data_IF_255804889451
#
_entry.id   IF_255804889451
#
_cell.length_a   1.000
_cell.length_b   1.000
_cell.length_c   1.000
_cell.angle_alpha   90.00
_cell.angle_beta   90.00
_cell.angle_gamma   90.00
#
_symmetry.space_group_name_H-M   'P 1'
#
loop_
_entity.id
_entity.type
_entity.pdbx_description
1 polymer ?
#
# COMPACT_ATOMS: atom_id res chain seq x y z
N UNK A 1 -0.48 -4.48 -8.61
CA UNK A 1 0.30 -5.48 -9.16
C UNK A 1 -0.16 -6.20 -10.34
N UNK A 2 0.32 -6.94 -11.32
CA UNK A 2 0.07 -8.06 -11.40
C UNK A 2 -0.13 -9.46 -10.39
N UNK A 3 -1.43 -10.17 -10.16
CA UNK A 3 -1.81 -11.05 -9.37
C UNK A 3 -1.17 -12.14 -9.53
N UNK A 4 -0.81 -12.41 -10.95
CA UNK A 4 -0.31 -13.78 -11.45
C UNK A 4 1.49 -13.70 -10.97
N UNK A 5 2.27 -12.13 -11.13
CA UNK A 5 3.61 -12.41 -10.52
C UNK A 5 3.96 -12.67 -8.94
N UNK A 6 2.54 -11.95 -8.46
CA UNK A 6 2.57 -12.18 -6.83
C UNK A 6 1.96 -13.45 -6.44
N UNK A 7 1.55 -14.67 -7.12
CA UNK A 7 1.71 -15.86 -6.69
C UNK A 7 2.40 -17.05 -7.33
N UNK A 8 3.37 -16.11 -7.81
CA UNK A 8 4.15 -17.02 -9.00
C UNK A 8 5.77 -17.19 -7.52
N UNK A 9 5.76 -18.34 -7.29
CA UNK A 9 6.84 -18.59 -6.30
C UNK A 9 8.31 -18.96 -6.57
N UNK A 10 8.37 -19.24 -8.30
CA UNK A 10 9.96 -19.01 -8.99
C UNK A 10 10.31 -17.54 -9.26
N UNK A 11 9.37 -16.72 -9.13
CA UNK A 11 9.54 -15.32 -9.64
C UNK A 11 9.28 -14.08 -8.87
N UNK A 12 8.36 -14.44 -7.86
CA UNK A 12 8.44 -13.46 -6.59
C UNK A 12 9.39 -13.75 -5.63
N UNK A 13 10.39 -13.09 -5.29
CA UNK A 13 11.42 -13.12 -4.04
C UNK A 13 10.72 -13.17 -2.56
N UNK A 14 9.53 -12.68 -2.47
CA UNK A 14 9.35 -13.01 -1.43
C UNK A 14 8.93 -14.49 -0.51
N UNK A 15 8.61 -15.43 -1.69
CA UNK A 15 9.17 -17.43 -1.29
C UNK A 15 10.09 -17.58 -1.21
N UNK A 16 11.22 -16.74 -1.43
CA UNK A 16 12.74 -17.31 -0.60
C UNK A 16 12.83 -17.78 0.71
N UNK A 17 11.73 -16.67 1.68
CA UNK A 17 11.63 -17.21 2.86
C UNK A 17 10.57 -16.52 3.46
N UNK A 18 9.49 -17.59 2.65
CA UNK A 18 8.16 -17.52 2.96
C UNK A 18 7.53 -18.83 2.20
N UNK A 19 6.05 -19.21 2.29
CA UNK A 19 5.25 -20.05 2.03
C UNK A 19 4.49 -20.04 1.73
N UNK A 20 3.41 -20.70 0.92
CA UNK A 20 1.78 -20.03 0.26
C UNK A 20 1.76 -21.40 0.11
N UNK A 21 -0.22 -21.71 0.17
CA UNK A 21 -0.81 -22.71 -0.10
C UNK A 21 -2.08 -21.77 -0.30
N UNK A 22 -2.62 -22.59 -1.81
CA UNK A 22 -3.38 -21.68 -2.50
C UNK A 22 -4.80 -23.10 -2.72
N UNK A 23 -6.02 -22.66 -1.84
CA UNK A 23 -7.08 -23.20 -1.85
C UNK A 23 -8.09 -23.53 -2.56
N UNK A 24 -8.61 -23.93 -3.53
CA UNK A 24 -10.24 -23.52 -4.24
C UNK A 24 -11.30 -24.19 -3.23
N UNK A 25 -12.63 -23.69 -3.25
CA UNK A 25 -13.91 -24.09 -3.21
C UNK A 25 -14.33 -24.51 -4.15
N UNK A 26 -14.87 -25.66 -4.86
CA UNK A 26 -15.85 -26.57 -5.81
C UNK A 26 -17.27 -26.73 -5.25
N UNK A 27 -17.97 -26.07 -5.79
CA UNK A 27 -19.81 -26.71 -6.08
C UNK A 27 -19.62 -27.54 -7.03
N UNK A 28 -19.67 -28.40 -7.23
CA UNK A 28 -19.51 -29.73 -8.11
C UNK A 28 -18.35 -29.21 -9.21
N UNK A 29 -18.60 -28.90 -10.29
CA UNK A 29 -17.49 -27.80 -11.33
C UNK A 29 -17.13 -26.24 -11.14
N UNK A 30 -18.05 -26.04 -10.31
CA UNK A 30 -17.79 -24.11 -10.32
C UNK A 30 -16.81 -24.23 -9.42
N UNK A 31 -15.88 -22.95 -8.99
CA UNK A 31 -15.33 -22.47 -8.16
C UNK A 31 -16.07 -21.48 -7.56
N UNK A 32 -16.42 -21.58 -6.19
CA UNK A 32 -17.25 -21.04 -5.24
C UNK A 32 -16.33 -20.14 -4.24
N UNK A 33 -15.47 -20.52 -4.35
CA UNK A 33 -14.46 -19.55 -3.42
C UNK A 33 -12.86 -20.00 -3.97
N UNK A 34 -11.93 -18.71 -2.88
CA UNK A 34 -10.64 -19.04 -2.46
C UNK A 34 -10.48 -18.56 -1.49
N UNK A 35 -9.22 -18.88 -1.37
CA UNK A 35 -8.27 -18.59 -0.27
C UNK A 35 -6.44 -19.06 -0.27
N UNK A 36 -5.85 -17.93 0.26
CA UNK A 36 -4.54 -18.33 0.27
C UNK A 36 -3.59 -18.83 1.85
N UNK A 37 -2.89 -19.17 2.18
CA UNK A 37 -2.65 -19.53 3.46
C UNK A 37 -1.10 -19.42 2.92
N UNK A 38 -0.31 -18.36 4.03
CA UNK A 38 0.82 -17.86 3.59
C UNK A 38 1.75 -18.09 4.94
N UNK A 39 2.89 -18.25 5.28
CA UNK A 39 3.89 -17.97 6.49
C UNK A 39 5.17 -16.90 6.02
N UNK A 40 5.18 -16.19 7.00
CA UNK A 40 6.30 -15.06 6.57
C UNK A 40 7.47 -15.42 7.88
N UNK A 41 8.44 -15.47 7.16
CA UNK A 41 9.65 -16.01 7.98
C UNK A 41 10.19 -14.73 8.63
N UNK A 42 10.64 -14.22 7.90
CA UNK A 42 10.72 -12.35 7.89
C UNK A 42 9.78 -11.43 8.93
N UNK A 43 8.78 -11.65 9.01
CA UNK A 43 7.62 -11.07 9.80
C UNK A 43 8.17 -11.97 11.28
N UNK A 44 7.93 -13.26 11.30
CA UNK A 44 8.06 -13.87 12.75
C UNK A 44 9.64 -13.39 13.45
N UNK A 45 10.42 -13.55 12.44
CA UNK A 45 11.66 -12.96 13.15
C UNK A 45 11.87 -11.80 13.53
N UNK A 46 11.31 -10.99 12.70
CA UNK A 46 10.94 -9.30 13.43
C UNK A 46 10.12 -9.39 14.15
N UNK A 47 8.95 -10.06 14.46
CA UNK A 47 7.92 -9.15 15.94
C UNK A 47 8.14 -10.27 16.67
N UNK A 48 8.92 -11.62 16.68
CA UNK A 48 9.07 -12.75 17.08
C UNK A 48 8.06 -13.45 18.07
N UNK A 49 6.57 -13.59 16.99
CA UNK A 49 5.55 -14.16 17.08
C UNK A 49 5.48 -15.62 15.87
N UNK A 50 4.17 -16.02 15.93
CA UNK A 50 4.34 -17.45 15.40
C UNK A 50 3.18 -16.99 14.29
N UNK A 51 3.10 -16.00 14.13
CA UNK A 51 1.83 -15.73 12.67
C UNK A 51 1.95 -16.30 11.26
N UNK A 52 0.65 -16.60 11.22
CA UNK A 52 0.61 -17.38 9.52
C UNK A 52 -0.77 -16.25 8.98
N UNK A 53 -0.58 -16.11 7.94
CA UNK A 53 -1.52 -14.98 6.90
C UNK A 53 -2.45 -15.79 6.00
N UNK A 54 -3.75 -15.26 6.21
CA UNK A 54 -4.33 -15.18 5.54
C UNK A 54 -4.69 -14.28 4.32
N UNK A 55 -5.10 -14.63 3.03
CA UNK A 55 -5.01 -13.63 1.73
C UNK A 55 -5.69 -14.28 0.70
N UNK A 56 -5.86 -13.38 -0.91
CA UNK A 56 -6.47 -13.53 -1.53
C UNK A 56 -8.38 -14.52 -1.67
N UNK A 57 -8.52 -14.05 -0.71
CA UNK A 57 -9.89 -14.57 0.08
C UNK A 57 -10.90 -13.72 -0.85
N UNK A 58 -11.95 -15.32 -2.06
CA UNK A 58 -12.71 -14.85 -2.01
C UNK A 58 -14.19 -15.56 -2.23
N UNK A 59 -15.06 -15.59 -1.97
CA UNK A 59 -16.59 -16.33 -1.70
C UNK A 59 -17.59 -15.83 -2.25
N UNK A 60 -18.29 -16.85 -2.66
CA UNK A 60 -19.64 -16.43 -2.79
C UNK A 60 -20.33 -15.84 -1.34
N UNK A 61 -21.50 -15.51 -0.97
CA UNK A 61 -21.74 -15.11 0.23
C UNK A 61 -22.61 -16.38 0.99
N UNK A 62 -21.84 -17.12 1.31
CA UNK A 62 -22.25 -18.68 2.30
C UNK A 62 -21.05 -19.17 3.12
N UNK A 63 -21.74 -19.08 4.30
CA UNK A 63 -20.83 -19.26 5.80
C UNK A 63 -19.93 -20.45 5.54
N UNK A 64 -20.58 -21.59 4.79
CA UNK A 64 -20.45 -22.91 5.14
C UNK A 64 -18.97 -22.72 3.95
N UNK A 65 -18.74 -22.20 2.98
CA UNK A 65 -18.03 -22.03 2.16
C UNK A 65 -16.82 -21.05 2.72
N UNK A 66 -16.96 -20.55 3.46
CA UNK A 66 -15.93 -19.35 3.93
C UNK A 66 -15.29 -20.10 5.05
N UNK A 67 -16.29 -21.10 5.88
CA UNK A 67 -15.78 -21.73 6.92
C UNK A 67 -14.70 -23.12 6.56
N UNK A 68 -15.18 -23.94 5.46
CA UNK A 68 -14.22 -24.60 4.91
C UNK A 68 -12.71 -24.21 4.62
N UNK A 69 -12.97 -22.96 3.61
CA UNK A 69 -11.98 -22.06 3.34
C UNK A 69 -11.00 -21.88 4.49
N UNK A 70 -11.05 -21.30 5.34
CA UNK A 70 -10.48 -21.05 6.71
C UNK A 70 -10.10 -22.39 7.50
N UNK A 71 -10.93 -23.15 7.32
CA UNK A 71 -10.12 -24.42 7.84
C UNK A 71 -9.35 -25.07 7.16
N UNK A 72 -9.02 -25.22 6.14
CA UNK A 72 -7.69 -25.85 5.23
C UNK A 72 -6.29 -24.93 5.48
N UNK A 73 -6.89 -23.89 5.27
CA UNK A 73 -5.88 -22.59 5.43
C UNK A 73 -5.31 -22.80 7.20
N UNK A 74 -6.35 -22.64 7.94
CA UNK A 74 -5.79 -23.10 9.41
C UNK A 74 -5.09 -24.56 9.65
N UNK A 75 -5.47 -25.47 9.12
CA UNK A 75 -5.07 -26.45 9.14
C UNK A 75 -3.52 -27.01 8.45
N UNK A 76 -3.14 -25.99 7.47
CA UNK A 76 -2.01 -25.90 6.88
C UNK A 76 -0.85 -24.93 7.91
N UNK A 77 -1.53 -23.64 8.49
CA UNK A 77 -0.69 -22.99 9.24
C UNK A 77 -0.47 -23.67 10.72
N UNK A 78 -0.97 -24.76 10.85
CA UNK A 78 -0.72 -25.23 12.16
C UNK A 78 0.37 -26.49 12.02
N UNK A 79 0.06 -27.15 10.72
CA UNK A 79 1.32 -28.12 9.92
C UNK A 79 2.98 -27.20 9.89
N UNK A 80 2.93 -25.74 9.85
CA UNK A 80 3.65 -24.65 9.58
C UNK A 80 4.44 -24.41 10.86
N UNK A 81 3.58 -24.63 11.63
CA UNK A 81 3.86 -24.04 13.47
C UNK A 81 3.59 -22.90 14.21
N UNK A 82 2.24 -22.08 13.01
CA UNK A 82 2.09 -21.13 13.37
C UNK A 82 0.94 -21.29 14.68
N UNK A 83 0.62 -20.37 15.66
CA UNK A 83 -0.34 -20.28 16.86
C UNK A 83 -1.38 -19.43 16.48
N UNK A 84 -1.32 -18.49 15.26
CA UNK A 84 -1.98 -17.31 14.60
C UNK A 84 -2.09 -17.31 13.58
N UNK A 85 -3.51 -16.55 13.39
CA UNK A 85 -3.74 -16.41 11.84
C UNK A 85 -4.20 -15.10 11.37
N UNK A 86 -3.68 -14.33 10.33
CA UNK A 86 -3.95 -12.92 10.25
C UNK A 86 -4.46 -12.06 8.80
N UNK A 87 -4.67 -11.38 8.62
CA UNK A 87 -5.36 -10.85 7.56
C UNK A 87 -6.58 -10.17 7.66
N UNK A 88 -6.90 -10.31 5.83
CA UNK A 88 -6.47 -10.39 4.15
C UNK A 88 -5.16 -9.68 4.35
N UNK A 89 -3.80 -10.53 4.26
CA UNK A 89 -2.58 -9.75 3.49
C UNK A 89 -2.21 -10.55 1.88
N UNK A 90 -1.97 -9.97 1.23
CA UNK A 90 -1.75 -10.34 -0.15
C UNK A 90 -0.35 -10.06 -1.02
N UNK A 91 0.79 -10.93 -0.87
CA UNK A 91 1.03 -12.13 0.32
C UNK A 91 1.58 -12.04 1.60
N UNK A 92 1.90 -9.80 1.65
CA UNK A 92 3.04 -9.33 2.40
C UNK A 92 2.07 -8.34 2.77
N UNK A 93 3.02 -7.56 3.65
CA UNK A 93 2.57 -6.53 4.37
C UNK A 93 3.03 -5.07 3.29
N UNK A 94 4.23 -5.35 3.04
CA UNK A 94 4.74 -4.58 1.83
C UNK A 94 3.99 -4.72 0.64
N UNK A 95 2.54 -5.41 0.49
CA UNK A 95 2.48 -5.80 -0.37
C UNK A 95 0.41 -4.78 -0.57
N UNK A 96 -0.43 -6.30 -1.11
CA UNK A 96 -1.73 -5.30 -0.63
C UNK A 96 -2.17 -5.88 0.49
N UNK A 97 -2.77 -5.07 1.76
CA UNK A 97 -3.46 -5.58 2.50
C UNK A 97 -5.15 -5.00 3.39
N UNK A 98 -5.61 -5.48 4.33
CA UNK A 98 -6.74 -5.35 4.41
C UNK A 98 -7.94 -5.32 4.12
N UNK A 99 -9.09 -5.51 4.36
CA UNK A 99 -10.35 -6.00 4.09
C UNK A 99 -10.97 -4.63 4.48
N UNK A 100 -11.79 -4.23 2.67
CA UNK A 100 -12.74 -3.23 3.01
C UNK A 100 -13.98 -3.19 3.62
N UNK A 101 -14.28 -2.35 5.28
CA UNK A 101 -15.09 -2.48 5.87
C UNK A 101 -16.47 -1.45 5.67
N UNK A 102 -16.07 -0.35 5.03
CA UNK A 102 -17.32 0.61 4.84
C UNK A 102 -16.92 1.47 3.14
N UNK A 103 -17.44 2.52 3.06
CA UNK A 103 -17.43 3.33 1.50
C UNK A 103 -17.35 2.16 0.55
N UNK A 104 -18.32 1.36 0.18
CA UNK A 104 -19.05 0.24 -1.06
C UNK A 104 -19.13 1.18 -2.08
N UNK A 105 -19.57 2.12 -1.96
CA UNK A 105 -20.04 2.88 -3.16
C UNK A 105 -19.21 3.85 -3.87
N UNK A 106 -18.04 3.33 -3.27
CA UNK A 106 -16.65 4.04 -4.12
C UNK A 106 -15.90 3.48 -4.64
N UNK A 107 -15.24 3.64 -6.29
CA UNK A 107 -13.93 2.73 -6.68
C UNK A 107 -12.68 2.51 -5.58
N UNK A 108 -11.87 1.61 -5.58
CA UNK A 108 -11.08 1.75 -4.98
C UNK A 108 -9.30 1.93 -5.44
N UNK A 109 -8.50 2.80 -4.76
CA UNK A 109 -7.50 3.51 -5.42
C UNK A 109 -6.31 2.73 -6.03
N UNK A 110 -5.42 3.03 -6.86
CA UNK A 110 -4.41 2.18 -7.61
C UNK A 110 -3.91 1.82 -5.77
N UNK A 111 -3.41 0.43 -5.87
CA UNK A 111 -3.18 -0.83 -5.00
C UNK A 111 -3.69 -0.66 -3.68
N UNK A 112 -5.16 -0.53 -3.20
CA UNK A 112 -5.63 -1.02 -2.59
C UNK A 112 -6.96 -1.84 -2.95
N UNK A 113 -7.47 -2.63 -1.81
CA UNK A 113 -8.50 -3.80 -1.95
C UNK A 113 -9.74 -3.23 -2.50
N UNK A 114 -10.50 -4.17 -2.72
CA UNK A 114 -12.25 -3.88 -2.60
C UNK A 114 -12.69 -5.54 -2.76
N UNK A 115 -13.55 -5.48 -2.23
CA UNK A 115 -14.47 -6.31 -1.48
C UNK A 115 -16.09 -6.77 -1.05
N UNK A 116 -16.48 -7.45 -1.46
CA UNK A 116 -18.34 -7.42 -1.29
C UNK A 116 -18.33 -6.91 0.24
N UNK A 117 -19.26 -6.52 0.65
CA UNK A 117 -19.61 -5.75 2.16
C UNK A 117 -20.13 -7.16 3.05
N UNK A 118 -20.28 -8.52 2.27
CA UNK A 118 -20.70 -9.67 3.11
C UNK A 118 -19.88 -10.51 3.70
N UNK A 119 -18.55 -9.95 3.06
CA UNK A 119 -16.89 -10.63 3.58
C UNK A 119 -16.40 -10.30 4.57
N UNK A 120 -16.91 -9.36 5.55
CA UNK A 120 -16.73 -8.82 7.25
C UNK A 120 -17.64 -10.08 7.42
N UNK A 121 -18.42 -10.18 7.57
CA UNK A 121 -19.65 -10.97 8.10
C UNK A 121 -18.90 -12.61 7.88
N UNK A 122 -18.50 -13.25 7.01
CA UNK A 122 -17.93 -14.50 6.99
C UNK A 122 -16.61 -14.75 7.07
N UNK A 123 -15.73 -13.26 7.78
CA UNK A 123 -14.21 -13.35 8.61
C UNK A 123 -15.36 -13.57 10.00
N UNK A 124 -15.59 -13.12 10.50
CA UNK A 124 -16.30 -12.32 11.79
C UNK A 124 -16.61 -13.47 12.56
N UNK A 125 -17.68 -14.35 11.47
CA UNK A 125 -18.79 -15.33 11.90
C UNK A 125 -17.67 -16.62 12.28
N UNK A 126 -16.67 -16.48 11.33
CA UNK A 126 -15.41 -17.91 11.67
C UNK A 126 -14.66 -17.99 12.66
N UNK A 127 -14.93 -16.26 13.58
CA UNK A 127 -14.51 -16.22 14.60
C UNK A 127 -13.09 -15.34 14.67
N UNK A 128 -12.64 -15.07 13.55
CA UNK A 128 -11.90 -13.61 13.27
C UNK A 128 -12.10 -12.61 14.17
N UNK A 129 -11.33 -11.59 14.84
CA UNK A 129 -11.27 -10.27 15.28
C UNK A 129 -10.55 -8.99 14.70
N UNK A 130 -11.13 -7.63 15.07
CA UNK A 130 -10.64 -7.08 14.62
C UNK A 130 -8.97 -7.18 15.30
N UNK A 131 -8.09 -7.08 14.34
CA UNK A 131 -6.55 -6.63 14.67
C UNK A 131 -6.09 -5.34 14.38
N UNK A 132 -6.04 -4.64 13.67
CA UNK A 132 -6.10 -3.37 13.31
C UNK A 132 -6.79 -2.58 11.98
N UNK A 133 -7.15 -1.35 12.12
CA UNK A 133 -7.39 -1.19 11.34
C UNK A 133 -6.72 0.29 10.40
N UNK A 134 -6.81 0.42 9.25
CA UNK A 134 -6.09 1.08 8.26
C UNK A 134 -6.83 2.21 7.79
N UNK A 135 -6.34 3.41 8.04
CA UNK A 135 -7.03 4.64 7.13
C UNK A 135 -6.70 5.13 6.05
N UNK A 136 -8.16 5.75 5.13
CA UNK A 136 -7.68 6.11 3.94
C UNK A 136 -7.78 7.54 4.01
N UNK A 137 -6.96 8.56 3.97
CA UNK A 137 -7.78 9.78 3.89
C UNK A 137 -7.72 10.24 2.67
N UNK A 138 -9.00 11.42 2.33
CA UNK A 138 -8.59 12.09 0.92
C UNK A 138 -8.82 13.39 1.63
N UNK A 139 -7.42 13.81 0.20
CA UNK A 139 -7.19 15.36 0.53
C UNK A 139 -7.71 16.14 -0.79
N UNK A 140 -7.76 17.49 -0.30
CA UNK A 140 -8.00 18.43 -1.41
C UNK A 140 -7.01 19.64 -1.60
N UNK A 141 -6.57 19.84 -2.86
CA UNK A 141 -5.34 20.60 -2.60
C UNK A 141 -6.30 22.17 -2.62
N UNK A 142 -7.56 22.38 -2.74
CA UNK A 142 -8.04 23.76 -2.18
C UNK A 142 -8.31 24.06 -1.22
N UNK A 143 -8.13 23.08 0.13
CA UNK A 143 -8.30 22.64 1.80
C UNK A 143 -7.09 22.89 2.24
N UNK A 144 -5.86 22.92 1.83
CA UNK A 144 -4.61 23.08 2.17
C UNK A 144 -3.84 24.04 1.76
N UNK A 145 -3.87 23.89 0.35
CA UNK A 145 -2.61 25.12 -0.72
C UNK A 145 -3.38 26.31 -0.10
N UNK A 146 -2.62 27.13 1.23
CA UNK A 146 -2.58 28.44 1.53
C UNK A 146 -1.34 28.82 1.01
N UNK A 147 -1.24 30.19 0.34
CA UNK A 147 -0.48 31.31 0.29
C UNK A 147 0.67 31.37 1.61
N UNK A 148 -0.03 31.34 2.79
CA UNK A 148 0.64 30.95 4.17
C UNK A 148 1.26 29.60 4.22
N UNK A 149 0.75 28.68 3.87
CA UNK A 149 1.13 27.28 4.24
C UNK A 149 2.78 27.11 2.89
N UNK A 150 2.76 27.53 2.28
CA UNK A 150 3.75 27.89 0.85
C UNK A 150 4.57 28.50 1.51
N UNK A 151 4.00 29.47 1.76
CA UNK A 151 5.41 30.65 2.30
C UNK A 151 6.41 29.84 3.75
N UNK A 152 5.54 29.09 4.35
CA UNK A 152 6.15 28.54 5.73
C UNK A 152 6.83 27.29 5.15
N UNK A 153 6.69 26.92 4.05
CA UNK A 153 7.48 25.68 3.96
C UNK A 153 8.69 26.38 3.01
N UNK A 154 8.27 27.21 2.50
CA UNK A 154 9.54 27.89 1.77
C UNK A 154 10.60 28.61 2.84
N UNK A 155 10.24 29.16 3.93
CA UNK A 155 11.11 29.26 5.09
C UNK A 155 11.94 28.36 5.34
N UNK A 156 10.78 27.27 5.82
CA UNK A 156 11.53 25.68 6.19
C UNK A 156 13.03 25.12 5.26
N UNK A 157 12.46 25.29 4.03
CA UNK A 157 13.55 24.49 3.17
C UNK A 157 14.88 25.66 3.53
N UNK A 158 14.58 27.47 3.20
CA UNK A 158 15.84 27.97 2.92
C UNK A 158 16.52 27.30 4.64
N UNK A 159 15.57 28.24 5.32
CA UNK A 159 16.52 27.42 7.09
C UNK A 159 17.19 26.49 7.02
N UNK A 160 16.59 25.36 6.85
CA UNK A 160 17.01 23.92 6.61
C UNK A 160 18.41 23.61 5.35
N UNK A 161 18.32 24.17 4.11
CA UNK A 161 19.04 23.84 3.48
C UNK A 161 18.24 22.46 2.44
N UNK A 162 16.83 22.48 2.66
CA UNK A 162 16.65 21.23 1.74
C UNK A 162 15.99 21.66 0.49
N UNK A 163 16.54 20.51 -0.02
CA UNK A 163 16.41 20.41 -1.67
C UNK A 163 15.35 18.95 -2.27
N UNK A 164 15.06 19.43 -3.51
CA UNK A 164 14.09 18.56 -3.57
C UNK A 164 14.53 18.28 -5.12
N UNK A 165 14.74 16.74 -5.45
CA UNK A 165 14.85 16.12 -6.83
C UNK A 165 13.98 15.34 -6.64
N UNK A 166 13.51 15.17 -8.27
CA UNK A 166 12.34 14.34 -8.91
C UNK A 166 13.39 12.92 -9.26
N UNK A 167 13.13 11.73 -9.05
CA UNK A 167 13.48 10.75 -9.69
C UNK A 167 13.98 10.45 -11.45
N UNK A 168 14.83 10.17 -11.95
CA UNK A 168 14.88 9.91 -13.36
C UNK A 168 14.92 8.62 -14.21
N UNK A 169 13.56 8.13 -14.51
CA UNK A 169 13.48 7.03 -14.91
C UNK A 169 13.83 6.60 -16.41
N UNK A 170 14.41 7.22 -17.21
CA UNK A 170 15.34 7.45 -18.05
C UNK A 170 16.72 6.83 -18.47
N UNK A 171 17.43 7.11 -17.06
CA UNK A 171 18.96 7.21 -16.96
C UNK A 171 18.81 5.76 -15.60
N UNK A 172 19.04 4.74 -16.25
CA UNK A 172 19.19 3.05 -15.32
C UNK A 172 19.84 3.08 -14.59
N UNK A 173 21.14 4.11 -14.60
CA UNK A 173 22.16 3.95 -13.91
C UNK A 173 22.14 4.90 -12.13
N UNK A 174 21.49 6.03 -12.95
CA UNK A 174 20.54 7.00 -11.65
C UNK A 174 19.44 6.47 -11.04
N UNK A 175 18.52 5.64 -11.73
CA UNK A 175 17.43 4.53 -11.33
C UNK A 175 17.94 4.11 -9.81
N UNK A 176 18.78 2.93 -10.51
CA UNK A 176 19.21 2.01 -9.26
C UNK A 176 19.59 2.58 -8.25
N UNK A 177 20.51 4.14 -8.57
CA UNK A 177 21.20 4.49 -7.26
C UNK A 177 19.91 5.17 -6.88
N UNK A 178 19.15 5.66 -6.92
CA UNK A 178 18.21 6.18 -6.35
C UNK A 178 17.21 4.61 -6.02
N UNK A 179 17.03 4.19 -6.30
CA UNK A 179 16.14 3.02 -5.54
C UNK A 179 17.08 2.29 -4.17
N UNK A 180 18.21 2.03 -4.40
CA UNK A 180 19.08 1.55 -3.20
C UNK A 180 19.35 3.03 -2.38
N UNK A 181 19.12 4.09 -2.58
CA UNK A 181 18.94 5.52 -1.47
C UNK A 181 17.07 5.03 -1.09
N UNK A 182 16.13 5.27 -1.69
CA UNK A 182 14.83 4.96 -1.36
C UNK A 182 14.84 3.99 -0.30
N UNK A 183 15.24 2.70 -0.65
CA UNK A 183 15.30 1.75 0.34
C UNK A 183 16.54 1.20 1.77
N UNK A 184 17.46 2.27 0.88
CA UNK A 184 17.90 2.48 2.52
C UNK A 184 17.12 3.57 3.51
N UNK A 185 16.77 4.47 3.00
CA UNK A 185 15.86 5.54 3.83
C UNK A 185 14.17 4.67 4.21
N UNK A 186 13.34 3.98 3.15
CA UNK A 186 12.58 3.39 3.77
C UNK A 186 12.76 2.44 4.91
N UNK A 187 13.75 1.51 4.70
CA UNK A 187 14.10 0.45 6.00
C UNK A 187 14.26 0.77 7.33
N UNK A 188 15.26 2.15 7.41
CA UNK A 188 15.56 2.94 8.87
C UNK A 188 14.35 3.71 8.86
N UNK A 189 13.37 4.67 8.21
CA UNK A 189 12.22 5.35 9.07
C UNK A 189 11.09 4.23 9.28
N UNK A 190 10.87 3.15 8.52
CA UNK A 190 9.54 2.32 8.82
C UNK A 190 9.50 1.08 9.70
N UNK A 191 10.62 1.00 10.27
CA UNK A 191 11.22 0.11 11.30
C UNK A 191 10.25 0.01 12.66
N UNK A 192 9.77 1.13 12.54
CA UNK A 192 9.57 1.38 14.56
C UNK A 192 7.25 0.70 13.87
N UNK A 193 7.22 1.22 12.53
CA UNK A 193 5.60 0.72 12.06
C UNK A 193 4.99 -0.80 12.40
N UNK A 194 3.77 -0.75 12.97
CA UNK A 194 3.15 -2.14 13.07
C UNK A 194 2.85 -2.71 11.62
N UNK A 195 3.42 -4.26 11.98
CA UNK A 195 3.39 -4.95 10.99
C UNK A 195 4.66 -4.52 10.07
N UNK A 196 5.74 -4.11 10.16
CA UNK A 196 6.75 -3.56 8.86
C UNK A 196 7.40 -4.88 9.25
N UNK A 197 7.30 -5.55 7.58
CA UNK A 197 8.89 -6.74 7.63
C UNK A 197 9.79 -5.66 6.67
N UNK A 198 11.23 -5.67 7.20
CA UNK A 198 12.27 -5.30 6.14
C UNK A 198 11.87 -6.15 5.41
N UNK A 199 11.93 -5.74 3.48
CA UNK A 199 12.16 -5.74 2.56
C UNK A 199 13.70 -6.36 2.06
N UNK A 200 13.66 -7.54 1.53
CA UNK A 200 15.35 -7.94 1.20
C UNK A 200 15.53 -6.98 0.12
N UNK A 201 16.46 -7.01 -0.86
CA UNK A 201 16.78 -6.20 -1.39
C UNK A 201 16.48 -6.42 -3.01
N UNK A 202 16.24 -7.78 -3.37
CA UNK A 202 15.57 -8.49 -4.55
C UNK A 202 13.82 -8.16 -4.53
N UNK A 203 12.94 -8.39 -3.35
CA UNK A 203 11.97 -7.57 -3.25
C UNK A 203 12.15 -6.51 -3.40
N UNK A 204 12.92 -5.16 -2.92
CA UNK A 204 12.83 -4.02 -3.13
C UNK A 204 12.98 -3.51 -4.92
N UNK A 205 13.87 -4.45 -4.83
CA UNK A 205 14.24 -3.90 -6.94
C UNK A 205 13.07 -4.56 -7.80
N UNK A 206 12.64 -5.92 -7.39
CA UNK A 206 11.32 -6.53 -8.07
C UNK A 206 10.08 -5.23 -7.39
N UNK A 207 9.75 -4.66 -6.69
CA UNK A 207 8.48 -3.76 -6.18
C UNK A 207 8.83 -2.31 -7.21
N UNK A 208 10.00 -1.96 -6.89
CA UNK A 208 10.22 -0.66 -7.88
C UNK A 208 10.19 -0.99 -9.22
N UNK A 209 10.54 -2.08 -9.48
CA UNK A 209 10.49 -2.33 -11.41
C UNK A 209 8.87 -2.37 -11.71
N UNK A 210 8.25 -3.01 -10.82
CA UNK A 210 6.76 -3.09 -11.09
C UNK A 210 6.21 -1.66 -11.15
N UNK A 211 6.72 -0.78 -10.05
CA UNK A 211 5.98 0.14 -10.01
C UNK A 211 6.74 1.30 -10.91
N UNK A 212 7.55 1.44 -11.74
CA UNK A 212 8.48 2.29 -12.79
C UNK A 212 7.19 2.19 -13.80
N UNK A 213 6.36 0.91 -14.57
CA UNK A 213 4.95 0.97 -15.21
C UNK A 213 4.44 1.96 -14.94
N UNK A 214 3.82 2.02 -13.93
CA UNK A 214 3.17 3.20 -13.64
C UNK A 214 3.26 4.43 -13.04
N UNK A 215 4.30 4.75 -12.13
CA UNK A 215 4.67 5.91 -11.36
C UNK A 215 5.13 7.33 -12.23
N UNK A 216 4.65 8.36 -12.00
CA UNK A 216 4.78 9.50 -12.64
C UNK A 216 6.28 9.90 -12.28
N UNK A 217 7.78 10.10 -12.85
CA UNK A 217 8.65 10.25 -12.22
C UNK A 217 8.53 11.85 -11.17
N UNK A 218 8.34 12.52 -11.99
CA UNK A 218 7.85 14.12 -11.06
C UNK A 218 7.19 13.98 -9.53
N UNK A 219 6.29 12.65 -9.36
CA UNK A 219 5.70 11.98 -7.90
C UNK A 219 6.46 11.66 -7.42
N UNK A 220 7.78 10.91 -7.99
CA UNK A 220 8.58 10.20 -7.40
C UNK A 220 10.00 11.28 -6.86
N UNK A 221 10.00 11.66 -5.34
CA UNK A 221 10.84 12.32 -5.45
C UNK A 221 11.89 12.51 -4.02
N UNK A 222 13.32 13.27 -3.76
CA UNK A 222 14.08 12.53 -2.71
C UNK A 222 14.41 13.94 -2.23
N UNK A 223 14.67 13.93 -0.59
CA UNK A 223 14.71 15.42 -0.09
C UNK A 223 16.18 15.38 0.50
N UNK A 224 17.03 16.22 0.19
CA UNK A 224 18.52 15.93 0.41
C UNK A 224 18.70 17.54 1.76
N UNK A 225 19.36 17.92 2.07
CA UNK A 225 20.27 18.59 3.17
C UNK A 225 21.88 18.32 2.59
N UNK A 226 22.41 19.46 2.17
CA UNK A 226 23.84 19.44 1.75
C UNK A 226 24.13 18.20 0.90
N UNK A 227 23.07 17.74 -0.18
CA UNK A 227 23.58 17.41 -1.05
C UNK A 227 23.42 15.40 -0.72
N UNK A 228 23.29 15.38 1.01
CA UNK A 228 22.97 13.92 1.72
C UNK A 228 21.57 14.09 1.04
N UNK A 229 20.73 12.33 0.75
CA UNK A 229 18.91 12.36 0.88
C UNK A 229 18.65 12.15 2.45
N UNK A 230 17.59 12.67 2.33
CA UNK A 230 17.34 12.35 3.74
C UNK A 230 16.02 11.90 3.97
N UNK A 231 15.11 11.94 3.26
CA UNK A 231 13.75 11.93 2.94
C UNK A 231 13.36 11.66 1.39
N UNK A 232 12.13 10.80 1.16
CA UNK A 232 11.73 10.67 0.39
C UNK A 232 9.98 10.55 -0.15
N UNK A 233 9.60 10.46 -0.89
CA UNK A 233 7.69 10.14 -1.11
C UNK A 233 8.18 9.98 -2.62
N UNK A 234 6.90 9.01 -2.62
CA UNK A 234 6.33 8.01 -3.87
C UNK A 234 4.77 7.94 -4.00
N UNK A 235 4.28 9.20 -4.90
CA UNK A 235 2.87 8.94 -4.96
C UNK A 235 2.46 8.28 -6.87
N UNK A 236 1.58 7.88 -6.95
CA UNK A 236 1.27 7.11 -8.02
C UNK A 236 -0.47 7.39 -8.43
N UNK A 237 -0.35 8.21 -9.73
CA UNK A 237 -1.83 8.50 -10.64
C UNK A 237 -2.19 7.10 -9.95
N UNK A 238 -3.68 7.56 -9.71
CA UNK A 238 -5.16 6.92 -9.66
C UNK A 238 -5.36 6.20 -11.30
N UNK A 239 -4.13 5.14 -11.78
CA UNK A 239 -5.02 4.87 -13.24
C UNK A 239 -6.27 3.62 -12.73
N UNK A 240 -6.84 3.17 -11.70
CA UNK A 240 -8.05 2.78 -11.95
C UNK A 240 -8.98 4.00 -12.11
N UNK A 241 -8.90 5.10 -11.99
CA UNK A 241 -10.19 5.99 -12.72
C UNK A 241 -10.08 5.97 -14.50
N UNK A 242 -9.04 5.41 -14.79
CA UNK A 242 -8.45 4.68 -16.59
C UNK A 242 -9.47 3.96 -16.35
N UNK A 243 -9.03 2.49 -15.51
CA UNK A 243 -9.10 1.15 -15.94
C UNK A 243 -10.76 0.95 -15.67
N UNK A 244 -11.47 1.65 -14.55
CA UNK A 244 -12.91 1.02 -14.49
C UNK A 244 -13.84 1.39 -15.96
N UNK A 245 -13.16 2.03 -16.75
CA UNK A 245 -14.14 1.87 -18.52
C UNK A 245 -13.54 0.46 -19.35
N UNK A 246 -12.52 -0.37 -18.28
CA UNK A 246 -12.36 -1.52 -19.10
C UNK A 246 -12.98 -2.82 -18.66
N UNK A 247 -14.23 -3.07 -19.04
CA UNK A 247 -15.36 -3.67 -18.44
C UNK A 247 -15.06 -5.19 -19.03
N UNK A 248 -14.53 -5.40 -20.07
CA UNK A 248 -13.81 -6.64 -20.09
C UNK A 248 -12.81 -7.33 -19.51
N UNK A 249 -11.76 -6.38 -18.82
CA UNK A 249 -10.70 -7.22 -17.74
C UNK A 249 -9.87 -7.27 -19.36
N UNK A 250 -9.76 -7.41 -20.19
CA UNK A 250 -8.57 -7.40 -21.17
C UNK A 250 -7.52 -6.52 -21.40
N UNK A 251 -6.37 -7.08 -21.82
CA UNK A 251 -5.35 -6.09 -21.62
C UNK A 251 -5.01 -5.30 -22.84
N UNK A 252 -5.22 -5.45 -23.96
CA UNK A 252 -5.96 -4.53 -24.79
C UNK A 252 -6.62 -3.24 -25.19
N UNK A 253 -7.97 -3.62 -23.63
CA UNK A 253 -8.88 -2.70 -23.70
C UNK A 253 -8.47 -1.66 -22.19
N UNK A 254 -7.61 -2.62 -21.64
CA UNK A 254 -6.73 -1.64 -20.58
C UNK A 254 -5.73 -0.56 -20.80
N UNK A 255 -4.73 -1.41 -21.48
CA UNK A 255 -3.92 -0.39 -22.66
C UNK A 255 -4.44 1.01 -23.65
N UNK A 256 -5.35 0.84 -24.40
CA UNK A 256 -6.38 1.49 -24.39
C UNK A 256 -7.03 2.77 -23.73
N UNK A 257 -7.78 2.46 -22.41
CA UNK A 257 -7.87 3.07 -21.61
C UNK A 257 -7.28 4.04 -20.86
N UNK A 258 -5.64 3.66 -20.64
CA UNK A 258 -4.96 4.26 -19.86
C UNK A 258 -4.66 5.64 -21.17
N UNK A 259 -4.49 5.44 -22.29
CA UNK A 259 -4.04 5.99 -23.42
C UNK A 259 -5.55 6.91 -23.57
N UNK A 260 -6.23 6.83 -23.57
CA UNK A 260 -7.64 7.69 -24.06
C UNK A 260 -8.29 7.96 -22.67
N UNK A 261 -8.62 7.82 -21.40
CA UNK A 261 -8.83 8.11 -19.83
C UNK A 261 -7.92 8.67 -19.45
N UNK A 262 -6.79 8.85 -19.76
CA UNK A 262 -5.80 9.78 -18.98
C UNK A 262 -5.89 10.83 -18.41
N UNK A 263 -6.52 11.78 -18.92
CA UNK A 263 -7.00 13.04 -18.53
C UNK A 263 -8.38 13.22 -17.34
N UNK A 264 -8.72 11.45 -17.17
CA UNK A 264 -9.99 11.72 -16.34
C UNK A 264 -9.36 10.85 -14.70
N UNK A 265 -7.60 11.07 -14.84
CA UNK A 265 -7.26 10.70 -13.54
C UNK A 265 -7.14 12.08 -13.02
N UNK A 266 -7.98 12.14 -11.73
CA UNK A 266 -8.00 13.23 -11.16
C UNK A 266 -7.57 13.13 -9.25
N UNK A 267 -7.01 12.28 -8.98
CA UNK A 267 -6.57 11.75 -8.17
C UNK A 267 -4.93 11.07 -8.05
N UNK A 268 -3.83 11.39 -7.38
CA UNK A 268 -2.59 10.78 -6.80
C UNK A 268 -2.70 10.21 -5.84
N UNK A 269 -2.42 8.90 -5.40
CA UNK A 269 -2.46 8.20 -4.19
C UNK A 269 -1.05 8.60 -3.61
N UNK A 270 -0.64 8.56 -2.11
CA UNK A 270 0.42 8.84 -1.98
C UNK A 270 1.05 7.47 -0.90
N UNK A 271 2.00 7.27 -2.04
CA UNK A 271 2.17 5.35 -0.91
C UNK A 271 2.99 5.22 -0.06
N UNK A 272 4.24 5.95 -0.44
CA UNK A 272 4.90 5.95 0.57
C UNK A 272 5.95 7.44 0.48
N UNK A 273 5.73 7.85 2.24
CA UNK A 273 6.89 8.73 2.71
C UNK A 273 7.57 8.12 3.40
N UNK A 274 8.74 8.76 3.65
CA UNK A 274 10.03 8.29 4.67
C UNK A 274 10.88 8.89 4.91
N UNK A 275 11.36 9.46 6.10
CA UNK A 275 11.80 10.74 6.57
C UNK A 275 13.42 10.01 7.55
N UNK A 276 14.58 9.71 7.11
CA UNK A 276 15.53 9.21 8.18
C UNK A 276 15.28 9.81 9.96
N UNK A 277 15.63 8.91 10.72
CA UNK A 277 15.15 9.12 12.28
C UNK A 277 15.99 10.31 12.62
N UNK A 278 16.97 10.51 12.28
CA UNK A 278 17.59 11.77 13.07
C UNK A 278 17.35 13.57 11.93
N UNK A 279 16.53 13.19 10.71
CA UNK A 279 15.64 14.27 10.31
C UNK A 279 14.16 14.43 10.58
N UNK A 280 13.34 13.28 11.56
CA UNK A 280 12.53 13.39 11.66
C UNK A 280 12.56 15.23 12.54
N UNK A 281 10.41 15.47 12.66
CA UNK A 281 10.75 16.93 13.12
C UNK A 281 11.15 17.79 12.61
N UNK A 282 12.25 17.42 11.23
CA UNK A 282 12.86 18.64 11.00
C UNK A 282 11.70 19.68 9.73
N UNK A 283 11.27 19.10 9.71
CA UNK A 283 9.85 19.81 8.45
C UNK A 283 10.07 19.01 7.34
N UNK A 284 11.15 18.15 7.34
CA UNK A 284 11.53 17.56 5.73
C UNK A 284 10.25 17.21 5.42
N UNK A 285 9.32 16.37 6.09
CA UNK A 285 8.00 15.16 6.06
C UNK A 285 7.02 16.52 5.16
N UNK A 286 7.05 17.46 6.25
CA UNK A 286 5.66 18.31 5.22
C UNK A 286 6.41 19.73 4.04
N UNK A 287 7.72 19.62 4.07
CA UNK A 287 7.88 19.70 2.51
C UNK A 287 8.08 19.15 1.38
N UNK A 288 8.01 17.74 2.02
CA UNK A 288 7.58 16.91 0.90
C UNK A 288 6.36 16.38 0.80
N UNK A 289 5.43 16.67 1.60
CA UNK A 289 3.48 16.75 1.01
C UNK A 289 3.19 17.80 0.27
N UNK A 290 3.99 19.33 0.64
CA UNK A 290 3.57 20.57 -0.04
C UNK A 290 3.82 19.97 -1.48
N UNK A 291 5.61 19.84 -1.69
CA UNK A 291 6.04 19.35 -3.19
C UNK A 291 5.15 18.46 -3.81
N UNK A 292 4.76 17.25 -3.31
CA UNK A 292 3.95 16.33 -4.24
C UNK A 292 2.69 16.80 -4.24
N UNK A 293 1.84 17.66 -3.55
CA UNK A 293 0.83 18.35 -3.34
C UNK A 293 0.67 19.24 -4.83
N UNK A 294 1.57 20.17 -4.56
CA UNK A 294 2.08 21.34 -5.76
C UNK A 294 1.61 20.59 -7.18
N UNK A 295 2.68 19.64 -7.22
CA UNK A 295 3.21 19.01 -8.15
C UNK A 295 2.22 17.93 -9.30
N UNK A 296 1.62 17.44 -7.87
CA UNK A 296 0.41 16.69 -8.44
C UNK A 296 -1.27 17.71 -9.06
N UNK A 297 -1.18 19.04 -8.78
CA UNK A 297 -1.99 19.82 -9.01
C UNK A 297 -1.80 20.22 -10.47
N UNK A 298 -0.35 20.68 -10.91
CA UNK A 298 0.15 21.02 -11.70
C UNK A 298 0.10 19.86 -12.97
N UNK A 299 0.19 18.61 -12.28
CA UNK A 299 -0.47 17.54 -13.76
C UNK A 299 -1.55 16.99 -13.55
N UNK A 300 -2.79 18.13 -13.12
CA UNK A 300 -4.20 17.96 -13.29
C UNK A 300 -4.94 16.68 -12.22
N UNK A 301 -4.06 16.79 -11.15
CA UNK A 301 -4.54 15.81 -10.11
C UNK A 301 -4.97 16.23 -8.77
N UNK A 302 -6.34 17.37 -8.83
CA UNK A 302 -6.13 18.63 -7.20
C UNK A 302 -6.39 17.62 -6.36
N UNK A 303 -6.70 16.15 -6.42
CA UNK A 303 -7.00 15.11 -4.95
C UNK A 303 -5.60 14.64 -4.77
N UNK A 304 -5.52 13.63 -3.29
CA UNK A 304 -4.82 13.48 -2.97
C UNK A 304 -5.11 11.97 -2.27
N UNK A 305 -5.14 10.79 -2.14
CA UNK A 305 -5.24 9.86 -0.50
C UNK A 305 -3.77 9.43 -0.13
N UNK A 306 -3.71 9.58 1.37
CA UNK A 306 -2.77 9.21 2.18
C UNK A 306 -3.39 7.63 2.23
N UNK A 307 -3.13 6.97 2.31
CA UNK A 307 -2.98 5.44 2.81
C UNK A 307 -1.88 4.07 2.56
N UNK A 308 -1.68 3.56 3.33
CA UNK A 308 -2.56 3.44 5.06
C UNK A 308 -1.79 4.18 6.10
N UNK A 309 -2.68 4.85 6.65
CA UNK A 309 -2.48 4.94 7.69
C UNK A 309 -2.69 4.27 9.03
N UNK A 310 -2.50 4.21 9.89
CA UNK A 310 -2.62 3.27 11.12
C UNK A 310 -3.40 4.06 12.40
N UNK A 311 -4.50 3.27 12.27
CA UNK A 311 -5.29 3.87 13.49
C UNK A 311 -4.66 4.53 14.55
N UNK A 312 -3.99 3.86 14.99
CA UNK A 312 -3.04 4.34 16.45
C UNK A 312 -1.75 5.48 15.84
N UNK A 313 -1.37 6.02 14.78
CA UNK A 313 -0.55 6.91 14.67
C UNK A 313 -1.05 8.38 14.54
N UNK A 314 -1.45 8.97 15.31
CA UNK A 314 -1.41 10.02 15.75
C UNK A 314 -1.09 11.15 15.85
N UNK A 315 -0.03 10.98 15.36
CA UNK A 315 1.35 11.95 14.96
C UNK A 315 0.86 11.66 13.32
N UNK A 316 0.99 11.06 12.45
CA UNK A 316 0.10 11.13 10.86
C UNK A 316 -1.33 11.64 10.97
N UNK A 317 -2.43 11.13 11.89
CA UNK A 317 -3.34 11.48 11.61
C UNK A 317 -3.33 13.24 12.05
N UNK A 318 -2.80 13.60 13.16
CA UNK A 318 -3.14 15.14 13.23
C UNK A 318 -2.12 15.65 12.31
N UNK A 319 -1.23 15.51 11.19
CA UNK A 319 -0.63 16.09 10.38
C UNK A 319 -1.63 15.98 9.49
N UNK A 320 -2.25 15.24 8.71
CA UNK A 320 -3.36 14.73 7.33
C UNK A 320 -4.37 15.98 8.04
N UNK A 321 -4.92 15.50 9.50
CA UNK A 321 -6.49 16.02 9.78
C UNK A 321 -6.18 17.43 9.66
N UNK A 322 -5.52 18.35 10.68
CA UNK A 322 -5.04 19.44 11.09
C UNK A 322 -4.35 20.82 9.98
N UNK A 323 -3.43 20.13 8.88
CA UNK A 323 -2.07 20.41 8.05
C UNK A 323 -3.20 20.45 6.64
N UNK A 324 -3.44 19.50 6.46
CA UNK A 324 -3.50 18.89 5.29
C UNK A 324 -5.16 19.13 5.01
N UNK A 325 -6.09 19.27 6.05
CA UNK A 325 -7.23 18.99 6.14
C UNK A 325 -7.80 18.37 5.49
N UNK A 326 -7.66 17.09 5.62
CA UNK A 326 -7.83 15.39 5.24
C UNK A 326 -8.93 15.02 6.12
N UNK A 327 -9.94 13.94 4.97
CA UNK A 327 -10.99 13.40 6.05
C UNK A 327 -10.61 12.15 5.54
N UNK A 328 -10.74 11.03 6.62
CA UNK A 328 -11.35 9.47 6.58
C UNK A 328 -11.85 9.38 5.72
N UNK A 329 -11.90 8.69 4.92
CA UNK A 329 -13.14 8.24 3.51
C UNK A 329 -13.23 7.09 3.80
N UNK A 330 -12.25 5.85 3.50
CA UNK A 330 -12.44 4.86 3.83
C UNK A 330 -11.68 4.02 5.01
N UNK A 331 -12.03 2.75 5.60
CA UNK A 331 -11.43 1.56 6.63
C UNK A 331 -10.91 0.84 5.50
N UNK A 332 -9.86 0.35 6.09
CA UNK A 332 -9.67 -1.34 5.55
C UNK A 332 -9.30 -2.28 7.29
N UNK A 333 -10.07 -3.14 7.19
CA UNK A 333 -9.81 -3.83 8.78
C UNK A 333 -8.59 -5.43 8.72
N UNK A 334 -7.52 -5.66 9.23
CA UNK A 334 -7.01 -6.32 9.63
C UNK A 334 -7.27 -6.84 11.11
N UNK A 335 -7.69 -8.43 10.67
CA UNK A 335 -8.21 -9.53 11.44
C UNK A 335 -7.40 -10.35 12.38
N UNK A 336 -7.34 -10.87 12.95
CA UNK A 336 -6.91 -12.22 13.61
C UNK A 336 -7.41 -13.15 14.54
N UNK A 337 -7.00 -14.31 14.52
CA UNK A 337 -7.51 -15.48 15.23
C UNK A 337 -6.58 -16.65 15.91
N UNK A 338 -6.88 -16.86 17.15
CA UNK A 338 -5.93 -17.80 17.24
C UNK A 338 -6.31 -19.22 16.73
N UNK A 339 -5.09 -20.25 16.56
CA UNK A 339 -5.77 -21.37 15.63
C UNK A 339 -5.10 -22.84 16.51
#
# INVERSE_FOLDING_TARGET
>A
MDRMKLLNEDKNPFYKHAEIQLFLAYEGKNIVGRIAAITNANHNAIHKDKVGFFGFFESINNQDVANKLFDEAVKWLKTKGMTDIRGPVNPSTNDEVGLLVDAFDMPPVILMTYNPPYYQQLIENYGFKKEKDLLAYILHHDTYASEKLTRMQQIVRDRKGITIRALNFKDAKQFKADVKTLKEIYNAAWQPNWGFVKMTDEEFDFLANDLKTIAEPKLTIIAEIKGKPVGFALSLPDINQSLIYNKNGGILGAVWCLFTKKKKIDLTRIIVLGVLPEFQSSGVDAVLYHEIGETAFDLGMPKGEASWILEDNEMMKRGLETTMKGEVYKTYRIFQKAI
#
